data_IF_938443036654
#
_entry.id   IF_938443036654
#
_cell.length_a   1.000
_cell.length_b   1.000
_cell.length_c   1.000
_cell.angle_alpha   90.00
_cell.angle_beta   90.00
_cell.angle_gamma   90.00
#
_symmetry.space_group_name_H-M   'P 1'
#
loop_
_entity.id
_entity.type
_entity.pdbx_description
1 polymer ?
#
# COMPACT_ATOMS: atom_id res chain seq x y z
N UNK A 1 -14.08 -25.46 -10.91
CA UNK A 1 -14.15 -25.41 -9.59
C UNK A 1 -12.55 -24.77 -9.05
N UNK A 2 -11.63 -24.06 -10.01
CA UNK A 2 -10.23 -23.74 -9.65
C UNK A 2 -10.56 -22.32 -9.44
N UNK A 3 -11.10 -21.65 -9.88
CA UNK A 3 -11.46 -20.05 -9.33
C UNK A 3 -12.07 -19.53 -8.33
N UNK A 4 -12.38 -20.57 -7.67
CA UNK A 4 -13.02 -20.24 -6.30
C UNK A 4 -11.92 -19.97 -5.45
N UNK A 5 -10.96 -20.61 -5.23
CA UNK A 5 -10.08 -20.95 -4.45
C UNK A 5 -9.11 -19.29 -4.64
N UNK A 6 -9.21 -18.60 -5.17
CA UNK A 6 -8.88 -17.25 -5.52
C UNK A 6 -9.77 -16.26 -5.50
N UNK A 7 -11.03 -16.34 -5.84
CA UNK A 7 -11.54 -15.19 -5.95
C UNK A 7 -12.74 -15.32 -4.76
N UNK A 8 -13.03 -16.38 -3.88
CA UNK A 8 -13.43 -16.10 -2.58
C UNK A 8 -12.69 -15.41 -1.63
N UNK A 9 -11.25 -15.56 -1.35
CA UNK A 9 -10.27 -14.94 -0.37
C UNK A 9 -10.26 -13.61 -0.98
N UNK A 10 -10.49 -13.36 -2.76
CA UNK A 10 -10.30 -11.80 -3.05
C UNK A 10 -11.65 -11.24 -2.53
N UNK A 11 -13.11 -11.95 -2.28
CA UNK A 11 -14.36 -10.84 -2.00
C UNK A 11 -14.14 -10.59 -0.65
N UNK A 12 -13.55 -11.93 0.21
CA UNK A 12 -12.99 -11.31 1.47
C UNK A 12 -12.52 -10.68 2.22
N UNK A 13 -11.28 -10.49 1.10
CA UNK A 13 -10.33 -9.22 1.23
C UNK A 13 -10.96 -7.92 1.15
N UNK A 14 -11.76 -7.57 -0.55
CA UNK A 14 -11.99 -6.59 -0.67
C UNK A 14 -13.44 -6.03 0.70
N UNK A 15 -14.03 -7.03 0.66
CA UNK A 15 -15.17 -6.98 1.80
C UNK A 15 -14.72 -6.37 2.91
N UNK A 16 -14.08 -7.05 3.38
CA UNK A 16 -13.21 -6.86 4.39
C UNK A 16 -12.42 -5.68 4.63
N UNK A 17 -11.71 -4.69 3.76
CA UNK A 17 -11.35 -3.52 3.20
C UNK A 17 -12.22 -2.69 3.09
N UNK A 18 -13.19 -2.85 3.07
CA UNK A 18 -14.52 -1.77 2.77
C UNK A 18 -14.97 -1.86 4.03
N UNK A 19 -14.74 -2.37 5.07
CA UNK A 19 -15.58 -2.59 6.14
C UNK A 19 -15.19 -0.76 7.03
N UNK A 20 -16.30 -0.15 7.71
CA UNK A 20 -16.19 1.11 8.30
C UNK A 20 -15.01 0.63 9.11
N UNK A 21 -14.96 -0.25 9.86
CA UNK A 21 -13.91 -0.23 10.96
C UNK A 21 -12.64 0.04 10.24
N UNK A 22 -12.11 -0.33 9.40
CA UNK A 22 -11.14 -0.06 8.96
C UNK A 22 -10.59 1.83 8.56
N UNK A 23 -12.15 2.03 8.55
CA UNK A 23 -11.80 3.63 7.82
C UNK A 23 -11.58 4.20 9.26
N UNK A 24 -11.66 4.40 9.78
CA UNK A 24 -11.96 4.94 11.37
C UNK A 24 -10.37 4.43 12.11
N UNK A 25 -10.10 3.16 11.83
CA UNK A 25 -8.19 3.20 12.03
C UNK A 25 -7.51 3.96 11.41
N UNK A 26 -7.79 3.79 10.53
CA UNK A 26 -7.17 4.79 9.35
C UNK A 26 -6.32 6.39 10.53
N UNK A 27 -7.28 6.99 10.51
CA UNK A 27 -7.30 8.29 10.90
C UNK A 27 -6.97 8.13 11.82
N UNK A 28 -6.68 7.70 13.26
CA UNK A 28 -6.56 7.56 14.36
C UNK A 28 -4.98 7.25 14.27
N UNK A 29 -4.75 5.50 13.40
CA UNK A 29 -3.53 5.69 12.99
C UNK A 29 -2.87 6.80 12.04
N UNK A 30 -3.17 7.38 11.63
CA UNK A 30 -2.39 8.53 10.81
C UNK A 30 -2.11 9.33 11.97
N UNK A 31 -2.91 9.93 12.34
CA UNK A 31 -2.73 10.75 13.40
C UNK A 31 -1.89 10.17 15.14
N UNK A 32 -1.97 8.90 14.98
CA UNK A 32 -0.99 8.79 16.47
C UNK A 32 0.34 8.71 15.89
N UNK A 33 0.71 8.30 14.24
CA UNK A 33 1.92 9.11 13.54
C UNK A 33 2.63 9.96 13.60
N UNK A 34 1.52 10.96 13.15
CA UNK A 34 2.10 12.40 13.23
C UNK A 34 2.25 12.95 14.73
N UNK A 35 1.90 12.74 15.41
CA UNK A 35 1.93 13.63 17.00
C UNK A 35 3.06 12.48 17.36
N UNK A 36 3.63 11.08 17.16
CA UNK A 36 4.42 10.26 18.18
C UNK A 36 6.10 10.95 17.30
N UNK A 37 5.84 11.41 15.95
CA UNK A 37 7.10 11.44 14.92
C UNK A 37 7.85 13.26 14.86
N UNK A 38 6.72 13.94 15.52
CA UNK A 38 6.58 15.20 15.18
C UNK A 38 6.61 16.24 16.11
N UNK A 39 6.19 15.44 17.25
CA UNK A 39 5.95 16.55 18.79
C UNK A 39 7.06 15.84 19.73
N UNK A 40 7.55 16.79 20.59
CA UNK A 40 8.71 16.83 21.31
C UNK A 40 8.51 16.00 22.44
N UNK A 41 8.98 14.89 22.85
CA UNK A 41 8.24 13.86 24.07
C UNK A 41 8.77 14.66 25.31
N UNK A 42 9.70 15.81 25.43
CA UNK A 42 10.34 16.26 26.46
C UNK A 42 9.21 17.40 27.15
N UNK A 43 7.91 17.73 25.94
CA UNK A 43 7.41 19.18 26.32
C UNK A 43 5.53 18.41 25.91
N UNK A 44 5.54 17.21 25.10
CA UNK A 44 4.49 16.79 24.98
C UNK A 44 3.89 15.41 25.84
N UNK A 45 3.29 15.00 26.35
CA UNK A 45 2.73 13.46 26.75
C UNK A 45 1.54 13.55 26.30
N UNK A 46 1.51 12.22 25.57
CA UNK A 46 0.76 11.85 24.13
C UNK A 46 0.08 10.49 24.99
N UNK A 47 -1.36 10.42 24.87
CA UNK A 47 -2.16 9.17 25.84
C UNK A 47 -3.23 9.22 24.09
N UNK A 48 -2.76 7.66 23.58
CA UNK A 48 -4.09 7.27 22.74
C UNK A 48 -5.19 6.62 23.30
N UNK A 49 -6.40 6.74 22.42
CA UNK A 49 -7.39 5.84 23.05
C UNK A 49 -7.55 5.73 24.05
N UNK A 50 -8.31 6.54 24.88
CA UNK A 50 -8.67 7.17 25.86
C UNK A 50 -10.04 7.06 26.47
N UNK A 51 -10.17 5.83 27.15
CA UNK A 51 -11.79 5.71 27.42
C UNK A 51 -11.86 6.52 29.08
N UNK A 52 -12.78 7.23 29.34
CA UNK A 52 -13.08 7.39 30.53
C UNK A 52 -14.54 7.02 30.95
N UNK A 53 -14.67 7.29 32.02
CA UNK A 53 -16.21 7.30 32.96
C UNK A 53 -17.13 8.64 32.41
N UNK A 54 -18.08 8.82 32.00
CA UNK A 54 -19.01 9.72 31.97
C UNK A 54 -20.58 9.85 31.94
N UNK A 55 -21.22 10.53 32.99
CA UNK A 55 -22.37 10.69 33.07
C UNK A 55 -23.68 9.35 32.83
N UNK A 56 -23.09 7.92 33.41
CA UNK A 56 -23.87 6.77 33.30
C UNK A 56 -23.37 5.93 32.52
N UNK A 57 -22.34 6.71 31.17
CA UNK A 57 -21.88 5.61 30.22
C UNK A 57 -19.79 5.93 30.42
N UNK A 58 -19.58 5.70 28.89
CA UNK A 58 -18.23 6.31 28.95
C UNK A 58 -18.20 7.44 27.89
N UNK A 59 -17.16 7.86 27.61
CA UNK A 59 -16.32 8.72 26.55
C UNK A 59 -15.39 8.08 26.29
N UNK A 60 -15.10 7.42 24.78
CA UNK A 60 -13.79 7.73 24.24
C UNK A 60 -13.12 8.45 23.36
N UNK A 61 -11.79 8.71 23.56
CA UNK A 61 -11.18 9.67 22.89
C UNK A 61 -10.26 9.17 22.08
N UNK A 62 -9.85 9.73 21.11
CA UNK A 62 -8.76 8.85 20.33
C UNK A 62 -7.34 9.29 20.39
N UNK A 63 -7.11 11.00 20.60
CA UNK A 63 -5.71 11.03 21.65
C UNK A 63 -5.69 12.18 22.32
N UNK A 64 -4.97 12.53 23.24
CA UNK A 64 -4.98 13.17 24.37
C UNK A 64 -3.34 13.54 24.25
N UNK A 65 -3.22 15.08 24.16
CA UNK A 65 -1.85 15.64 24.33
C UNK A 65 -1.88 16.68 25.27
N UNK A 66 -1.26 16.56 26.57
CA UNK A 66 -1.00 17.16 27.81
C UNK A 66 0.40 17.85 27.75
N UNK A 67 0.48 18.97 28.13
CA UNK A 67 1.54 19.76 28.25
C UNK A 67 0.83 20.76 29.01
N UNK A 68 2.18 22.18 29.22
CA UNK A 68 1.82 23.03 30.23
C UNK A 68 0.95 24.20 29.62
N UNK A 69 0.77 24.18 28.21
CA UNK A 69 0.27 24.69 27.43
C UNK A 69 -1.38 24.53 27.37
N UNK A 70 -1.22 23.74 28.14
CA UNK A 70 -2.81 23.26 28.65
C UNK A 70 -3.19 21.20 27.54
N UNK A 71 -4.45 20.80 27.63
CA UNK A 71 -4.87 19.71 27.37
C UNK A 71 -5.46 19.58 25.77
N UNK A 72 -4.82 19.28 24.99
CA UNK A 72 -5.23 18.82 23.74
C UNK A 72 -6.34 17.66 23.48
N UNK A 73 -7.28 18.11 22.85
CA UNK A 73 -8.76 16.78 22.63
C UNK A 73 -8.74 16.97 21.39
N UNK A 74 -8.04 15.31 20.69
CA UNK A 74 -7.93 15.45 19.32
C UNK A 74 -8.99 14.06 18.89
N UNK A 75 -9.96 14.88 18.06
CA UNK A 75 -10.96 13.86 17.38
C UNK A 75 -10.38 13.60 16.08
N UNK A 76 -10.15 12.55 15.59
CA UNK A 76 -10.04 11.73 14.11
C UNK A 76 -10.89 11.52 13.68
N UNK A 77 -11.41 11.82 12.38
CA UNK A 77 -12.24 11.55 11.55
C UNK A 77 -11.69 11.18 10.20
N UNK A 78 -12.09 9.90 9.15
CA UNK A 78 -11.90 9.67 8.01
C UNK A 78 -12.78 10.34 7.51
N UNK A 79 -12.64 11.15 6.48
CA UNK A 79 -13.33 11.53 4.97
C UNK A 79 -13.32 11.64 3.76
N UNK A 80 -13.05 11.15 2.98
CA UNK A 80 -12.76 10.80 1.88
C UNK A 80 -13.34 12.19 0.48
N UNK A 81 -12.94 13.01 -0.16
CA UNK A 81 -13.37 13.67 -1.08
C UNK A 81 -13.36 14.84 -0.54
N UNK A 82 -14.42 15.68 -0.96
CA UNK A 82 -14.81 17.17 -0.39
C UNK A 82 -15.96 16.69 0.61
N UNK A 83 -15.20 17.50 1.86
CA UNK A 83 -16.22 17.52 3.05
C UNK A 83 -17.34 19.41 2.75
N UNK A 84 -18.00 19.10 3.40
CA UNK A 84 -19.15 20.14 3.61
C UNK A 84 -20.00 19.96 4.74
N UNK A 85 -20.23 21.27 6.04
CA UNK A 85 -20.62 20.94 7.25
C UNK A 85 -20.17 22.30 7.66
N UNK A 86 -21.45 22.58 8.55
CA UNK A 86 -21.14 23.62 9.74
C UNK A 86 -20.84 23.39 11.00
N UNK A 87 -20.08 24.29 11.60
CA UNK A 87 -20.55 24.49 13.42
C UNK A 87 -21.54 23.81 13.87
N UNK A 88 -23.09 24.57 13.30
CA UNK A 88 -24.26 23.68 14.30
C UNK A 88 -25.00 22.97 13.78
N UNK A 89 -24.17 22.57 12.47
CA UNK A 89 -25.06 21.09 11.63
C UNK A 89 -24.81 19.61 12.18
N UNK A 90 -25.85 19.17 12.75
CA UNK A 90 -25.30 17.70 12.98
C UNK A 90 -25.13 17.20 12.67
N UNK A 91 -24.62 16.57 11.08
CA UNK A 91 -24.71 15.46 9.87
C UNK A 91 -23.52 16.72 9.19
N UNK A 92 -22.68 16.43 8.97
CA UNK A 92 -22.01 16.67 7.86
C UNK A 92 -22.07 15.78 6.06
N UNK A 93 -21.44 16.80 5.17
CA UNK A 93 -21.24 16.01 3.68
C UNK A 93 -20.38 15.57 3.14
N UNK A 94 -19.56 14.11 2.84
CA UNK A 94 -18.84 14.29 2.30
C UNK A 94 -19.18 13.66 0.54
N UNK A 95 -19.02 14.42 -0.53
CA UNK A 95 -18.85 14.02 -1.71
C UNK A 95 -17.64 13.20 -2.33
N UNK A 96 -18.07 12.40 -2.95
CA UNK A 96 -16.96 11.43 -3.18
C UNK A 96 -17.45 10.90 -4.71
N UNK A 97 -16.40 10.12 -5.64
CA UNK A 97 -16.81 9.86 -6.76
C UNK A 97 -18.08 9.13 -7.51
N UNK A 98 -18.38 8.20 -6.55
CA UNK A 98 -19.91 7.49 -6.19
C UNK A 98 -20.81 8.46 -5.55
N UNK A 99 -20.91 9.48 -5.35
CA UNK A 99 -21.65 10.63 -4.87
C UNK A 99 -21.99 11.10 -3.04
N UNK A 100 -23.03 11.84 -2.49
CA UNK A 100 -22.89 12.34 -1.54
C UNK A 100 -23.17 11.33 -0.22
N UNK A 101 -22.41 11.09 1.15
CA UNK A 101 -22.81 10.67 1.88
C UNK A 101 -22.81 11.69 3.33
N UNK A 102 -23.79 11.20 4.11
CA UNK A 102 -23.80 11.68 5.50
C UNK A 102 -22.96 11.11 6.62
N UNK A 103 -22.46 12.24 7.27
CA UNK A 103 -21.88 11.54 8.69
C UNK A 103 -22.37 12.33 9.99
N UNK A 104 -21.97 11.82 10.91
CA UNK A 104 -22.34 12.69 12.27
C UNK A 104 -21.09 14.27 12.12
N UNK A 105 -21.50 14.95 12.91
CA UNK A 105 -20.75 16.71 13.15
C UNK A 105 -19.34 15.80 13.89
N UNK A 106 -18.21 16.16 13.79
CA UNK A 106 -17.47 15.49 14.59
C UNK A 106 -16.98 16.51 15.60
N UNK A 107 -17.29 17.79 15.30
CA UNK A 107 -16.89 19.33 16.20
C UNK A 107 -17.68 18.41 17.53
N UNK A 108 -19.34 18.32 17.23
CA UNK A 108 -19.91 18.10 18.62
C UNK A 108 -19.89 16.60 19.03
N UNK A 109 -19.05 15.91 18.42
CA UNK A 109 -17.96 15.04 19.23
C UNK A 109 -17.20 15.15 20.34
N UNK A 110 -16.27 16.08 19.73
CA UNK A 110 -15.11 16.68 20.30
C UNK A 110 -15.62 17.25 21.04
N UNK A 111 -16.49 18.64 21.51
CA UNK A 111 -17.55 19.15 22.51
C UNK A 111 -17.60 18.40 23.53
N UNK A 112 -18.39 17.36 23.26
CA UNK A 112 -18.62 16.56 24.52
C UNK A 112 -17.74 15.45 25.20
N UNK A 113 -16.40 15.22 24.14
CA UNK A 113 -15.20 14.74 24.84
C UNK A 113 -14.91 16.15 25.61
N UNK A 114 -14.40 16.78 25.04
CA UNK A 114 -13.90 18.20 26.03
C UNK A 114 -14.73 18.41 27.48
N UNK A 115 -15.90 17.95 27.28
CA UNK A 115 -17.18 18.48 28.63
C UNK A 115 -16.66 17.57 29.22
N UNK A 116 -16.77 15.78 28.86
CA UNK A 116 -16.20 14.88 29.97
C UNK A 116 -15.27 15.13 30.64
N UNK A 117 -14.33 15.51 30.03
CA UNK A 117 -12.87 15.38 30.34
C UNK A 117 -12.85 16.51 31.10
N UNK A 118 -13.22 18.06 30.99
CA UNK A 118 -13.98 18.88 32.20
C UNK A 118 -14.46 18.52 33.57
N UNK A 119 -15.13 17.62 33.12
CA UNK A 119 -16.05 17.07 34.26
C UNK A 119 -15.03 15.99 35.25
N UNK A 120 -14.44 15.25 34.42
CA UNK A 120 -13.95 13.96 35.00
C UNK A 120 -12.91 14.48 35.69
N UNK A 121 -11.67 15.78 35.37
CA UNK A 121 -10.62 16.13 35.86
C UNK A 121 -10.90 17.34 37.21
N UNK A 122 -12.69 17.84 36.83
CA UNK A 122 -12.50 18.96 37.86
C UNK A 122 -11.59 20.24 37.26
N UNK A 123 -11.58 20.37 36.50
CA UNK A 123 -11.27 21.19 35.50
C UNK A 123 -11.91 22.49 34.46
N UNK A 124 -11.72 23.83 34.91
CA UNK A 124 -11.91 24.44 33.80
C UNK A 124 -12.10 24.42 32.14
N UNK A 125 -13.12 24.28 31.61
CA UNK A 125 -13.11 24.34 29.71
C UNK A 125 -11.84 25.15 29.54
N UNK A 126 -11.27 26.16 29.80
CA UNK A 126 -10.54 27.13 28.99
C UNK A 126 -8.90 26.22 28.89
N UNK A 127 -8.62 25.00 29.97
CA UNK A 127 -7.43 24.72 29.71
C UNK A 127 -7.12 23.48 28.88
N UNK A 128 -8.90 23.19 28.02
CA UNK A 128 -8.53 22.47 27.05
C UNK A 128 -8.63 23.03 25.66
N UNK A 129 -7.82 22.53 24.30
CA UNK A 129 -7.74 22.57 23.38
C UNK A 129 -8.57 21.28 22.47
N UNK A 130 -9.83 21.67 22.09
CA UNK A 130 -10.35 21.16 20.96
C UNK A 130 -9.76 20.92 19.34
N UNK A 131 -9.40 20.20 18.87
CA UNK A 131 -9.29 19.81 18.00
C UNK A 131 -9.61 18.38 16.90
N UNK A 132 -10.18 18.56 15.89
CA UNK A 132 -10.81 17.54 14.57
C UNK A 132 -10.07 17.61 13.59
N UNK A 133 -9.47 16.59 13.37
CA UNK A 133 -8.79 16.17 12.41
C UNK A 133 -9.25 15.72 11.42
N UNK A 134 -9.23 16.19 10.57
CA UNK A 134 -10.39 15.20 8.92
C UNK A 134 -8.99 14.17 7.89
N UNK A 135 -8.95 13.32 8.28
CA UNK A 135 -8.16 12.65 7.27
C UNK A 135 -8.74 12.08 6.22
N UNK A 136 -8.26 12.18 4.53
CA UNK A 136 -8.50 11.49 3.74
C UNK A 136 -8.81 12.82 2.74
N UNK A 137 -9.35 13.63 3.05
CA UNK A 137 -9.79 14.67 2.51
C UNK A 137 -9.36 15.46 1.43
N UNK A 138 -9.42 15.51 0.47
CA UNK A 138 -9.55 16.61 -0.52
C UNK A 138 -9.68 18.09 -0.49
N UNK A 139 -10.35 18.16 -0.02
CA UNK A 139 -10.39 20.11 0.16
C UNK A 139 -12.10 20.05 1.21
N UNK A 140 -12.08 21.29 1.40
CA UNK A 140 -13.76 21.45 1.88
C UNK A 140 -14.21 22.56 1.26
N UNK A 141 -15.49 22.38 1.41
CA UNK A 141 -16.55 23.22 0.15
C UNK A 141 -16.90 24.25 1.33
N UNK A 142 -16.92 24.44 2.17
CA UNK A 142 -17.53 25.33 3.35
C UNK A 142 -16.57 25.79 4.29
N UNK A 143 -16.57 27.18 4.39
CA UNK A 143 -15.91 27.42 5.69
C UNK A 143 -16.19 26.78 6.82
N UNK A 144 -15.05 25.98 7.17
CA UNK A 144 -14.87 24.67 8.60
C UNK A 144 -14.34 26.14 9.97
N UNK A 145 -15.32 25.12 10.99
CA UNK A 145 -14.74 25.78 12.36
C UNK A 145 -13.13 25.97 12.77
N UNK A 146 -13.02 26.65 13.13
CA UNK A 146 -10.97 27.27 13.05
C UNK A 146 -10.49 25.77 13.80
N UNK A 147 -11.14 24.89 14.81
CA UNK A 147 -10.58 23.89 15.55
C UNK A 147 -11.03 22.51 14.62
N UNK A 148 -11.15 22.86 13.20
CA UNK A 148 -11.40 21.72 12.32
C UNK A 148 -10.27 21.95 10.89
N UNK A 149 -9.28 21.18 11.09
CA UNK A 149 -7.69 21.00 10.72
C UNK A 149 -7.34 19.83 9.77
N UNK A 150 -6.86 19.75 8.52
CA UNK A 150 -6.34 18.78 7.58
C UNK A 150 -4.71 17.87 8.48
N UNK A 151 -4.70 16.65 8.63
CA UNK A 151 -3.76 16.48 10.02
C UNK A 151 -2.02 17.05 9.31
N UNK A 152 -1.63 17.97 8.15
CA UNK A 152 -0.94 18.03 8.17
C UNK A 152 -0.40 19.45 8.51
N UNK A 153 -1.18 20.25 9.20
CA UNK A 153 -1.45 21.21 10.15
C UNK A 153 -1.45 20.91 11.56
N UNK A 154 -1.74 19.59 12.07
CA UNK A 154 -1.94 19.48 14.08
C UNK A 154 -0.97 19.70 14.50
N UNK A 155 0.58 19.59 14.17
CA UNK A 155 1.67 19.79 14.92
C UNK A 155 1.78 21.67 15.11
N UNK A 156 1.72 21.95 14.22
CA UNK A 156 1.77 23.57 13.83
C UNK A 156 0.47 24.24 14.84
N UNK A 157 -0.51 23.60 14.84
CA UNK A 157 -1.85 24.21 15.68
C UNK A 157 -1.30 23.95 17.13
N UNK A 158 -0.86 23.02 17.60
CA UNK A 158 -0.20 22.58 18.82
C UNK A 158 0.84 23.59 19.25
N UNK A 159 2.07 23.34 18.39
CA UNK A 159 3.31 24.41 18.59
C UNK A 159 2.84 25.50 18.68
N UNK A 160 1.78 26.28 17.69
CA UNK A 160 1.51 27.71 18.02
C UNK A 160 1.03 28.20 19.37
N UNK A 161 0.79 26.91 20.24
CA UNK A 161 0.16 27.76 21.76
C UNK A 161 1.37 27.55 22.37
N UNK A 162 1.29 29.48 22.91
CA UNK A 162 2.43 30.34 23.36
C UNK A 162 2.11 30.40 24.60
N UNK A 163 0.86 30.26 25.24
CA UNK A 163 0.45 30.72 26.51
C UNK A 163 0.52 29.76 27.38
N UNK A 164 1.21 29.48 28.56
CA UNK A 164 1.14 28.41 29.56
C UNK A 164 -0.37 28.53 29.98
N UNK A 165 -0.99 27.33 30.30
CA UNK A 165 -2.84 27.56 31.04
C UNK A 165 -2.27 26.42 32.18
N UNK A 166 -1.40 25.95 32.37
CA UNK A 166 -0.97 24.72 33.29
C UNK A 166 0.31 24.96 34.06
N UNK A 167 0.63 24.58 35.24
CA UNK A 167 1.73 24.62 35.61
C UNK A 167 2.44 23.05 35.38
N UNK A 168 3.96 23.02 35.77
CA UNK A 168 4.04 21.63 35.79
C UNK A 168 3.60 20.76 36.43
N UNK A 169 3.43 20.67 37.97
CA UNK A 169 2.37 19.86 38.82
C UNK A 169 1.00 19.76 38.04
N UNK A 170 0.65 21.03 37.89
CA UNK A 170 -1.03 20.59 37.17
C UNK A 170 -1.11 19.58 36.16
N UNK A 171 0.24 19.95 35.14
CA UNK A 171 0.04 18.47 34.05
C UNK A 171 0.60 17.36 34.65
N UNK A 172 1.30 17.47 35.30
CA UNK A 172 1.24 15.51 36.21
C UNK A 172 0.09 15.62 37.04
N UNK A 173 -0.64 16.10 37.44
CA UNK A 173 -1.60 15.66 38.64
C UNK A 173 -3.13 15.33 37.18
N UNK A 174 -3.12 16.22 35.90
CA UNK A 174 -3.87 15.60 35.32
C UNK A 174 -3.41 14.58 34.20
N UNK A 175 -2.20 14.09 34.14
CA UNK A 175 -1.27 12.64 33.39
C UNK A 175 -2.33 11.67 34.59
N UNK A 176 -1.76 11.62 36.00
CA UNK A 176 -2.26 11.12 37.09
C UNK A 176 -3.89 10.30 37.24
N UNK A 177 -4.64 11.37 36.97
CA UNK A 177 -5.96 11.24 36.83
C UNK A 177 -6.27 10.69 35.75
N UNK A 178 -5.91 11.35 34.55
CA UNK A 178 -6.29 10.85 33.09
C UNK A 178 -5.83 8.86 33.17
N UNK A 179 -4.35 8.56 33.67
CA UNK A 179 -3.84 7.25 33.79
C UNK A 179 -4.68 6.62 35.06
N UNK A 180 -5.57 6.63 36.20
CA UNK A 180 -5.99 6.26 37.30
C UNK A 180 -7.32 6.17 37.01
N UNK A 181 -7.76 6.60 36.48
CA UNK A 181 -9.01 6.62 36.15
C UNK A 181 -9.51 6.43 34.60
N UNK A 182 -8.83 5.87 33.47
CA UNK A 182 -8.90 5.27 32.56
C UNK A 182 -9.69 3.57 31.90
N UNK A 183 -10.53 3.78 31.69
CA UNK A 183 -10.77 1.82 31.49
C UNK A 183 -9.81 1.59 30.45
N UNK A 184 -9.20 0.40 30.92
CA UNK A 184 -8.08 -0.16 30.12
C UNK A 184 -9.10 -1.11 29.44
N UNK A 185 -9.81 -0.46 27.98
CA UNK A 185 -10.66 -1.91 27.39
C UNK A 185 -9.38 -2.52 26.65
N UNK A 186 -9.48 -4.00 27.17
CA UNK A 186 -8.69 -5.10 25.72
C UNK A 186 -8.66 -4.80 24.58
N UNK A 187 -8.73 -3.71 23.81
CA UNK A 187 -8.69 -3.18 22.50
C UNK A 187 -7.62 -3.78 21.61
N UNK A 188 -6.31 -4.19 22.39
CA UNK A 188 -5.18 -4.46 21.80
C UNK A 188 -5.44 -6.24 21.14
N UNK A 189 -6.45 -6.43 21.91
CA UNK A 189 -6.87 -8.36 21.36
C UNK A 189 -8.18 -8.04 20.46
N UNK A 190 -8.52 -7.17 19.90
CA UNK A 190 -9.96 -6.97 18.97
C UNK A 190 -8.65 -6.66 17.81
N UNK A 191 -8.09 -5.45 18.01
CA UNK A 191 -7.34 -5.08 16.41
C UNK A 191 -5.87 -6.10 16.38
N UNK A 192 -5.52 -6.38 17.08
CA UNK A 192 -4.57 -8.08 16.97
C UNK A 192 -5.28 -9.13 16.34
N UNK A 193 -6.23 -9.78 16.63
CA UNK A 193 -7.48 -10.32 16.18
C UNK A 193 -7.96 -9.76 14.51
N UNK A 194 -7.60 -8.93 14.74
CA UNK A 194 -8.47 -8.19 13.06
C UNK A 194 -7.30 -8.10 11.93
N UNK A 195 -5.86 -7.89 12.70
CA UNK A 195 -4.77 -7.34 11.69
C UNK A 195 -4.19 -9.22 11.84
N UNK A 196 -4.54 -10.18 12.40
CA UNK A 196 -4.27 -11.42 12.14
C UNK A 196 -4.93 -12.14 11.14
N UNK A 197 -6.31 -11.84 11.16
CA UNK A 197 -7.62 -12.33 9.98
C UNK A 197 -7.20 -11.55 8.86
N UNK A 198 -6.47 -10.59 9.02
CA UNK A 198 -6.21 -9.78 7.76
C UNK A 198 -4.91 -10.35 6.98
N UNK A 199 -3.92 -10.96 7.86
CA UNK A 199 -2.82 -11.21 7.21
C UNK A 199 -3.11 -12.78 6.19
N UNK A 200 -3.91 -13.53 7.35
CA UNK A 200 -4.14 -15.06 6.90
C UNK A 200 -4.87 -14.54 5.47
N UNK A 201 -6.32 -13.45 5.25
CA UNK A 201 -6.99 -13.62 3.96
C UNK A 201 -5.63 -13.62 2.66
N UNK A 202 -5.09 -12.36 3.64
CA UNK A 202 -3.99 -11.92 2.07
C UNK A 202 -2.96 -13.06 1.77
N UNK A 203 -2.30 -13.86 2.79
CA UNK A 203 -1.58 -14.69 2.74
C UNK A 203 -2.38 -16.06 1.51
N UNK A 204 -3.77 -16.61 1.88
CA UNK A 204 -4.67 -17.20 1.62
C UNK A 204 -4.89 -16.46 0.03
N UNK A 205 -5.00 -15.90 0.16
CA UNK A 205 -4.89 -15.12 -1.79
C UNK A 205 -3.99 -15.14 -2.30
N UNK A 206 -2.46 -14.50 -1.72
CA UNK A 206 -1.24 -14.78 -2.50
C UNK A 206 -1.00 -16.55 -3.19
N UNK A 207 -1.46 -16.91 -2.12
CA UNK A 207 -1.03 -18.82 -2.07
C UNK A 207 -2.13 -19.13 -3.71
N UNK A 208 -3.71 -18.37 -3.36
CA UNK A 208 -4.36 -18.97 -4.02
C UNK A 208 -3.47 -18.38 -5.72
N UNK A 209 -3.54 -16.97 -5.90
CA UNK A 209 -2.96 -16.31 -7.01
C UNK A 209 -1.80 -17.26 -7.53
N UNK A 210 -0.95 -17.58 -6.71
CA UNK A 210 0.35 -18.58 -6.77
C UNK A 210 -0.01 -20.22 -7.81
N UNK A 211 -1.04 -20.66 -7.48
CA UNK A 211 -1.68 -22.21 -7.30
C UNK A 211 -2.21 -21.88 -9.01
N UNK A 212 -3.05 -20.87 -9.40
CA UNK A 212 -3.96 -20.46 -10.23
C UNK A 212 -3.02 -20.02 -11.55
N UNK A 213 -2.03 -19.30 -11.22
CA UNK A 213 -1.38 -18.48 -12.38
C UNK A 213 0.32 -19.40 -12.36
N UNK A 214 0.64 -20.24 -11.45
CA UNK A 214 2.37 -20.64 -11.95
C UNK A 214 1.89 -21.34 -13.22
N UNK A 215 1.57 -21.91 -13.74
CA UNK A 215 1.36 -23.18 -14.78
C UNK A 215 1.41 -21.90 -15.96
N UNK A 216 0.50 -20.73 -16.31
CA UNK A 216 0.62 -19.89 -17.02
C UNK A 216 1.89 -18.57 -17.62
N UNK A 217 1.82 -18.82 -16.62
CA UNK A 217 2.90 -18.00 -16.41
C UNK A 217 4.44 -18.36 -16.39
N UNK A 218 4.76 -19.53 -15.78
CA UNK A 218 6.06 -20.18 -16.52
C UNK A 218 5.91 -20.77 -17.81
N UNK A 219 5.22 -20.57 -18.57
CA UNK A 219 4.91 -20.97 -19.91
C UNK A 219 5.07 -19.86 -20.51
N UNK A 220 4.36 -18.31 -20.21
CA UNK A 220 4.56 -17.16 -20.62
C UNK A 220 5.97 -17.10 -20.82
N UNK A 221 7.05 -17.36 -19.45
CA UNK A 221 8.49 -17.18 -19.00
C UNK A 221 8.89 -17.60 -20.09
N UNK A 222 8.82 -19.53 -20.32
CA UNK A 222 9.42 -19.99 -20.86
C UNK A 222 9.37 -19.22 -22.45
N UNK A 223 8.48 -19.30 -23.34
CA UNK A 223 8.15 -18.37 -24.71
C UNK A 223 8.63 -17.28 -24.67
N UNK A 224 8.55 -16.25 -23.99
CA UNK A 224 9.37 -14.82 -23.94
C UNK A 224 11.12 -15.34 -23.79
N UNK A 225 11.57 -16.83 -23.16
CA UNK A 225 13.04 -16.72 -23.13
C UNK A 225 13.15 -17.38 -24.57
N UNK A 226 12.15 -18.59 -24.74
CA UNK A 226 12.76 -18.64 -26.75
C UNK A 226 12.50 -18.06 -27.62
N UNK A 227 11.62 -16.90 -27.31
CA UNK A 227 11.50 -15.36 -28.55
C UNK A 227 12.96 -14.58 -27.88
N UNK A 228 13.22 -14.23 -27.00
CA UNK A 228 14.41 -13.87 -27.02
C UNK A 228 15.73 -14.43 -27.17
N UNK A 229 16.37 -15.95 -26.87
CA UNK A 229 17.29 -16.95 -27.73
C UNK A 229 16.72 -16.48 -29.17
N UNK A 230 15.93 -17.01 -29.68
CA UNK A 230 15.58 -16.99 -31.64
C UNK A 230 16.45 -15.20 -31.79
N UNK A 231 15.99 -14.19 -30.84
CA UNK A 231 16.58 -12.81 -31.34
C UNK A 231 18.18 -13.08 -31.19
N UNK A 232 18.52 -13.21 -30.34
CA UNK A 232 20.16 -13.14 -30.00
C UNK A 232 20.90 -14.18 -30.79
N UNK A 233 20.11 -15.29 -31.47
CA UNK A 233 21.41 -16.04 -31.86
C UNK A 233 20.44 -16.58 -33.21
N UNK A 234 20.07 -15.91 -34.49
CA UNK A 234 18.83 -16.47 -35.28
C UNK A 234 19.86 -17.29 -35.98
N UNK A 235 20.75 -17.93 -36.14
CA UNK A 235 21.66 -18.89 -36.93
C UNK A 235 21.28 -20.22 -36.60
N UNK A 236 20.51 -20.34 -34.79
CA UNK A 236 19.87 -21.91 -34.44
C UNK A 236 18.68 -22.12 -34.58
N UNK A 237 18.31 -21.34 -35.68
CA UNK A 237 16.51 -21.59 -35.81
C UNK A 237 16.79 -21.80 -37.42
N UNK A 238 15.43 -22.41 -37.46
CA UNK A 238 15.16 -22.05 -39.60
C UNK A 238 14.39 -21.17 -39.45
N UNK A 239 13.94 -20.56 -40.50
CA UNK A 239 13.32 -19.82 -41.15
C UNK A 239 11.73 -19.71 -40.62
N UNK A 240 10.98 -21.26 -39.99
CA UNK A 240 10.18 -21.63 -39.50
C UNK A 240 10.00 -21.01 -37.65
N UNK A 241 10.95 -20.94 -37.61
CA UNK A 241 11.24 -21.06 -35.55
C UNK A 241 11.64 -22.13 -35.56
N UNK A 242 11.87 -23.31 -35.71
CA UNK A 242 12.18 -24.34 -35.48
C UNK A 242 13.74 -24.42 -34.94
N UNK A 243 14.59 -25.33 -33.46
CA UNK A 243 15.59 -24.89 -34.00
C UNK A 243 15.97 -25.94 -34.80
N UNK A 244 17.33 -25.59 -35.09
CA UNK A 244 18.78 -26.76 -36.45
C UNK A 244 18.45 -27.80 -35.11
N UNK A 245 18.44 -28.76 -35.73
CA UNK A 245 19.40 -29.83 -35.30
C UNK A 245 21.16 -30.16 -35.39
N UNK A 246 21.85 -30.58 -34.32
CA UNK A 246 23.00 -30.59 -33.97
C UNK A 246 23.85 -30.98 -35.47
N UNK A 247 23.20 -31.74 -36.22
CA UNK A 247 23.55 -32.02 -37.87
C UNK A 247 23.69 -30.95 -38.49
N UNK A 248 22.71 -30.25 -38.60
CA UNK A 248 22.39 -28.74 -39.92
C UNK A 248 23.03 -27.55 -39.02
N UNK A 249 23.72 -27.56 -37.48
CA UNK A 249 24.39 -26.65 -37.41
C UNK A 249 25.61 -27.19 -37.42
N UNK A 250 26.15 -27.97 -37.42
CA UNK A 250 27.71 -28.88 -37.74
C UNK A 250 27.97 -28.59 -39.49
N UNK A 251 26.96 -28.59 -40.03
CA UNK A 251 26.42 -28.72 -42.06
C UNK A 251 26.70 -27.22 -42.42
N UNK A 252 26.02 -25.69 -41.57
CA UNK A 252 25.86 -24.83 -41.89
C UNK A 252 27.63 -23.93 -41.45
N UNK A 253 28.09 -24.60 -40.80
CA UNK A 253 29.67 -23.91 -40.04
C UNK A 253 30.63 -24.97 -41.30
N UNK A 254 30.39 -25.72 -42.04
CA UNK A 254 30.94 -26.16 -43.10
C UNK A 254 31.46 -24.75 -44.66
N UNK A 255 32.73 -25.10 -44.49
CA UNK A 255 33.13 -24.18 -45.53
C UNK A 255 33.47 -25.20 -47.30
N UNK A 256 32.45 -24.80 -47.73
CA UNK A 256 32.67 -25.75 -48.72
C UNK A 256 32.67 -24.92 -50.03
N UNK A 257 33.81 -25.40 -51.68
CA UNK A 257 33.53 -24.92 -52.44
C UNK A 257 33.27 -25.91 -53.49
N UNK A 258 32.57 -25.55 -54.60
CA UNK A 258 32.17 -26.27 -55.82
C UNK A 258 32.91 -25.50 -57.11
N UNK A 259 33.63 -26.92 -57.66
CA UNK A 259 33.84 -25.93 -59.26
C UNK A 259 33.36 -26.54 -59.78
N UNK A 260 32.22 -25.65 -61.06
CA UNK A 260 31.57 -26.34 -62.18
C UNK A 260 32.51 -26.39 -63.52
N UNK A 261 33.71 -25.73 -63.43
CA UNK A 261 34.81 -26.73 -64.41
C UNK A 261 35.29 -28.07 -64.54
N UNK A 262 36.14 -28.36 -63.13
CA UNK A 262 36.60 -29.74 -63.00
C UNK A 262 34.91 -30.48 -62.05
N UNK A 263 34.21 -30.19 -61.87
CA UNK A 263 33.30 -30.49 -61.43
C UNK A 263 33.55 -31.50 -59.76
N UNK A 264 34.49 -30.85 -59.68
CA UNK A 264 34.81 -31.23 -57.36
C UNK A 264 34.76 -30.45 -57.02
N UNK A 265 34.33 -30.96 -55.60
CA UNK A 265 34.20 -30.25 -54.46
C UNK A 265 34.65 -31.03 -53.27
N UNK A 266 34.78 -29.79 -52.18
CA UNK A 266 35.93 -30.02 -51.15
C UNK A 266 35.16 -29.19 -49.99
N UNK A 267 35.09 -29.57 -48.75
CA UNK A 267 34.19 -29.23 -47.54
C UNK A 267 35.50 -29.09 -46.74
N UNK A 268 35.57 -28.27 -45.59
CA UNK A 268 36.48 -28.34 -44.65
C UNK A 268 35.38 -27.97 -42.95
N UNK A 269 36.12 -28.35 -41.89
CA UNK A 269 35.49 -28.01 -40.54
C UNK A 269 36.61 -26.31 -40.40
N UNK A 270 35.88 -25.14 -39.78
CA UNK A 270 35.90 -24.53 -39.32
C UNK A 270 37.66 -23.75 -38.76
N UNK A 271 38.21 -25.08 -37.99
CA UNK A 271 39.82 -25.58 -38.00
C UNK A 271 40.78 -26.25 -39.08
N UNK A 272 40.12 -26.15 -40.55
CA UNK A 272 40.55 -26.36 -41.67
C UNK A 272 40.87 -28.25 -41.80
N UNK A 273 40.41 -28.77 -41.26
CA UNK A 273 40.14 -30.19 -41.19
C UNK A 273 39.51 -30.92 -42.66
N UNK A 274 39.94 -31.29 -43.24
CA UNK A 274 38.80 -32.32 -44.89
C UNK A 274 37.93 -32.96 -44.16
N UNK A 275 36.68 -32.41 -44.51
CA UNK A 275 35.13 -33.44 -44.38
C UNK A 275 34.90 -34.16 -45.60
N UNK A 276 34.83 -35.63 -45.42
CA UNK A 276 34.38 -36.39 -46.66
C UNK A 276 32.93 -36.03 -46.66
N UNK A 277 32.21 -36.31 -47.81
CA UNK A 277 30.48 -35.72 -48.09
C UNK A 277 30.78 -36.45 -49.53
N UNK A 278 29.35 -36.75 -49.59
CA UNK A 278 28.57 -37.15 -50.60
C UNK A 278 28.89 -35.84 -51.60
N UNK A 279 29.13 -36.32 -53.28
CA UNK A 279 29.21 -35.50 -54.51
C UNK A 279 27.76 -34.34 -54.14
N UNK A 280 26.65 -35.08 -54.29
CA UNK A 280 25.32 -34.64 -54.25
C UNK A 280 25.20 -33.46 -53.26
N UNK A 281 25.85 -34.01 -51.72
CA UNK A 281 25.42 -33.21 -50.05
C UNK A 281 26.53 -31.99 -50.52
N UNK A 282 28.06 -32.25 -50.49
CA UNK A 282 28.73 -30.95 -50.81
C UNK A 282 28.44 -30.42 -51.98
N UNK A 283 27.98 -30.43 -52.99
CA UNK A 283 27.47 -29.46 -53.86
C UNK A 283 26.09 -28.54 -53.22
N UNK A 284 24.99 -29.35 -53.00
CA UNK A 284 24.45 -28.31 -52.04
C UNK A 284 24.59 -27.73 -50.92
N UNK A 285 25.65 -27.64 -50.19
CA UNK A 285 26.32 -26.97 -48.87
C UNK A 285 27.34 -26.16 -49.84
N UNK A 286 28.13 -26.11 -50.91
CA UNK A 286 28.46 -24.94 -51.71
C UNK A 286 27.82 -24.01 -52.12
N UNK A 287 26.57 -24.49 -52.45
CA UNK A 287 25.70 -23.59 -53.39
C UNK A 287 24.93 -22.76 -52.27
N UNK A 288 24.90 -23.18 -50.87
CA UNK A 288 23.96 -22.37 -50.40
C UNK A 288 24.77 -21.17 -49.51
N UNK A 289 26.35 -21.16 -49.40
CA UNK A 289 26.70 -20.41 -49.22
C UNK A 289 27.85 -19.52 -50.29
N UNK A 290 27.28 -19.32 -51.66
CA UNK A 290 27.95 -18.86 -52.75
C UNK A 290 27.08 -17.55 -52.94
N UNK A 291 27.57 -16.00 -52.52
CA UNK A 291 27.23 -14.98 -53.09
C UNK A 291 26.90 -14.86 -54.58
N UNK A 292 27.18 -15.52 -55.43
CA UNK A 292 26.79 -15.65 -56.61
C UNK A 292 25.44 -16.47 -56.61
N UNK A 293 24.53 -16.80 -55.80
CA UNK A 293 23.22 -17.42 -55.85
C UNK A 293 22.44 -17.09 -54.72
N UNK A 294 22.62 -15.89 -53.61
CA UNK A 294 21.91 -15.20 -52.40
C UNK A 294 21.30 -13.91 -52.95
#
# INVERSE_FOLDING_TARGET
>A
MIHAFWIIPLVLLITFLASPRFRGDIAETRVRRILAGQLEKNRYTILNNVTLPSGGGTVHIDHLVVSRLGVFVIESQYARGWVSGGEFQERWKQKKAGGTVLFDNPAHRNALQVQALSGFLNAPSSVFHPIVVLVGQKGFKTPMPGHVIPPEKLTDVIRRKAQPLLEADQADRILMSIDSGRIRTGSWGQAVKLNIVRAVLFTLLVAGLFFAFREPVTELLHSMQEGTQRATAPEQYRADGTPKSEQELWEDSLICAYSVDTGRCACYEPDGSPVKLDTAKCRSLAERGSILKQ
#
